data_IF_483968414356
#
_entry.id   IF_483968414356
#
_cell.length_a   1.000
_cell.length_b   1.000
_cell.length_c   1.000
_cell.angle_alpha   90.00
_cell.angle_beta   90.00
_cell.angle_gamma   90.00
#
_symmetry.space_group_name_H-M   'P 1'
#
loop_
_entity.id
_entity.type
_entity.pdbx_description
1 polymer ?
#
# COMPACT_ATOMS: atom_id res chain seq x y z
N UNK A 1 -15.15 -24.69 7.16
CA UNK A 1 -13.83 -24.76 6.51
C UNK A 1 -13.58 -26.14 6.02
N UNK A 2 -13.06 -26.50 5.50
CA UNK A 2 -12.40 -28.35 5.83
C UNK A 2 -11.02 -27.75 6.21
N UNK A 3 -10.27 -29.04 6.79
CA UNK A 3 -8.84 -29.12 7.02
C UNK A 3 -7.70 -28.92 5.96
N UNK A 4 -8.28 -28.99 5.09
CA UNK A 4 -6.98 -28.95 4.26
C UNK A 4 -7.01 -27.51 3.71
N UNK A 5 -8.00 -26.98 3.74
CA UNK A 5 -8.51 -24.93 3.63
C UNK A 5 -7.20 -25.03 4.84
N UNK A 6 -7.61 -25.58 6.19
CA UNK A 6 -6.54 -24.84 7.16
C UNK A 6 -4.77 -24.99 7.11
N UNK A 7 -4.61 -26.04 6.51
CA UNK A 7 -3.57 -26.45 6.08
C UNK A 7 -2.53 -26.19 5.34
N UNK A 8 -3.50 -25.51 4.39
CA UNK A 8 -2.75 -24.27 3.01
C UNK A 8 -2.30 -23.36 3.83
N UNK A 9 -3.62 -22.96 4.60
CA UNK A 9 -3.60 -21.51 5.22
C UNK A 9 -2.07 -21.61 6.32
N UNK A 10 -1.86 -22.72 7.18
CA UNK A 10 -0.86 -22.70 7.83
C UNK A 10 0.23 -22.37 7.31
N UNK A 11 0.74 -22.99 5.98
CA UNK A 11 1.81 -23.30 5.36
C UNK A 11 2.05 -22.37 4.55
N UNK A 12 1.16 -21.13 4.48
CA UNK A 12 1.60 -19.89 3.52
C UNK A 12 1.69 -19.36 4.78
N UNK A 13 1.69 -19.08 6.07
CA UNK A 13 2.29 -18.47 7.05
C UNK A 13 3.39 -18.59 7.42
N UNK A 14 3.55 -20.37 7.56
CA UNK A 14 5.12 -21.01 8.25
C UNK A 14 5.83 -20.36 6.74
N UNK A 15 5.66 -20.10 5.44
CA UNK A 15 6.48 -20.14 4.39
C UNK A 15 7.23 -18.52 4.49
N UNK A 16 6.35 -17.80 4.75
CA UNK A 16 6.24 -16.45 4.69
C UNK A 16 7.29 -16.15 5.88
N UNK A 17 7.09 -16.67 7.37
CA UNK A 17 7.69 -16.43 7.95
C UNK A 17 8.94 -16.74 7.80
N UNK A 18 9.82 -17.74 7.43
CA UNK A 18 10.96 -18.30 6.75
C UNK A 18 11.63 -17.30 5.84
N UNK A 19 10.49 -16.38 5.70
CA UNK A 19 11.00 -15.58 4.05
C UNK A 19 11.28 -14.26 4.88
N UNK A 20 11.02 -13.90 5.98
CA UNK A 20 10.76 -12.53 6.45
C UNK A 20 9.74 -11.68 5.10
N UNK A 21 8.42 -12.29 5.15
CA UNK A 21 7.41 -11.71 4.19
C UNK A 21 6.42 -11.37 5.41
N UNK A 22 5.82 -10.46 5.36
CA UNK A 22 4.48 -9.97 6.19
C UNK A 22 3.81 -10.10 4.92
N UNK A 23 2.61 -10.98 5.78
CA UNK A 23 1.11 -11.29 5.57
C UNK A 23 0.26 -10.38 5.71
N UNK A 24 -0.74 -9.43 5.15
CA UNK A 24 -2.24 -8.97 5.57
C UNK A 24 -3.24 -9.40 5.05
N UNK A 25 -3.45 -10.80 6.39
CA UNK A 25 -5.07 -11.13 6.07
C UNK A 25 -6.12 -10.23 6.09
N UNK A 26 -7.38 -10.02 4.65
CA UNK A 26 -8.13 -9.65 4.63
C UNK A 26 -9.31 -10.79 4.96
N UNK A 27 -10.26 -10.58 6.18
CA UNK A 27 -10.64 -11.23 7.24
C UNK A 27 -12.22 -11.21 6.30
N UNK A 28 -12.40 -10.15 5.84
CA UNK A 28 -13.49 -10.44 5.02
C UNK A 28 -14.09 -10.17 3.72
N UNK A 29 -14.41 -10.48 2.69
CA UNK A 29 -14.52 -9.55 1.71
C UNK A 29 -16.02 -9.58 0.65
N UNK A 30 -16.59 -8.39 0.51
CA UNK A 30 -18.28 -7.58 0.72
C UNK A 30 -18.37 -8.29 -1.15
N UNK A 31 -17.00 -8.42 -1.68
CA UNK A 31 -17.63 -8.79 -3.22
C UNK A 31 -18.08 -10.83 -3.42
N UNK A 32 -16.74 -11.64 -2.54
CA UNK A 32 -17.28 -12.81 -2.32
C UNK A 32 -18.79 -12.92 -1.52
N UNK A 33 -19.69 -11.71 -1.56
CA UNK A 33 -21.08 -12.35 -0.69
C UNK A 33 -21.66 -11.40 -1.32
N UNK A 34 -21.52 -11.30 -2.53
CA UNK A 34 -23.16 -10.95 -3.43
C UNK A 34 -22.76 -12.18 -4.81
N UNK A 35 -24.26 -11.97 -5.40
CA UNK A 35 -24.31 -12.79 -6.39
C UNK A 35 -23.22 -12.79 -7.89
N UNK A 36 -23.15 -11.17 -7.78
CA UNK A 36 -22.33 -10.79 -8.72
C UNK A 36 -21.28 -11.07 -9.33
N UNK A 37 -20.03 -11.95 -8.36
CA UNK A 37 -19.18 -13.06 -8.47
C UNK A 37 -19.16 -13.80 -8.54
N UNK A 38 -20.63 -14.41 -8.29
CA UNK A 38 -21.44 -16.02 -7.74
C UNK A 38 -20.66 -16.58 -6.71
N UNK A 39 -20.12 -15.60 -5.97
CA UNK A 39 -19.79 -15.91 -4.55
C UNK A 39 -20.82 -16.40 -3.59
N UNK A 40 -21.74 -15.43 -3.07
CA UNK A 40 -22.92 -15.71 -2.59
C UNK A 40 -23.76 -16.97 -2.63
N UNK A 41 -23.67 -18.03 -4.21
CA UNK A 41 -24.84 -18.93 -4.26
C UNK A 41 -23.47 -20.09 -3.85
N UNK A 42 -22.26 -19.69 -3.47
CA UNK A 42 -21.51 -21.41 -3.39
C UNK A 42 -21.07 -21.29 -1.74
N UNK A 43 -20.99 -19.85 -0.92
CA UNK A 43 -20.54 -19.26 0.22
C UNK A 43 -21.71 -20.35 1.58
N UNK A 44 -20.86 -20.97 2.58
CA UNK A 44 -21.35 -21.97 3.57
C UNK A 44 -22.10 -21.00 4.24
N UNK A 45 -22.20 -19.76 4.38
CA UNK A 45 -23.25 -18.75 4.84
C UNK A 45 -24.62 -18.34 4.30
N UNK A 46 -24.36 -18.81 3.01
CA UNK A 46 -25.70 -18.28 2.86
C UNK A 46 -26.48 -19.76 3.50
N UNK A 47 -27.67 -19.41 3.75
CA UNK A 47 -28.59 -20.82 4.32
C UNK A 47 -29.15 -21.73 3.36
N UNK A 48 -29.57 -21.35 1.92
CA UNK A 48 -29.18 -22.31 1.52
C UNK A 48 -28.22 -23.39 1.41
N UNK A 49 -27.09 -23.26 1.44
CA UNK A 49 -25.94 -24.06 1.49
C UNK A 49 -25.15 -24.40 3.57
N UNK A 50 -26.63 -23.50 3.99
CA UNK A 50 -26.37 -24.06 5.39
C UNK A 50 -26.84 -25.47 6.06
N UNK A 51 -26.01 -25.74 6.78
CA UNK A 51 -27.20 -26.89 7.92
C UNK A 51 -27.26 -25.98 9.60
N UNK A 52 -26.78 -25.55 9.86
CA UNK A 52 -26.77 -25.16 11.27
C UNK A 52 -27.75 -23.42 11.21
N UNK A 53 -28.66 -23.36 10.41
CA UNK A 53 -29.58 -22.27 10.57
C UNK A 53 -30.62 -22.46 8.96
N UNK A 54 -31.16 -21.65 9.10
CA UNK A 54 -32.59 -21.42 7.86
C UNK A 54 -32.36 -20.19 7.71
N UNK A 55 -32.94 -19.56 6.52
CA UNK A 55 -33.09 -18.16 6.03
C UNK A 55 -34.04 -17.17 7.65
N UNK A 56 -35.00 -18.25 7.94
CA UNK A 56 -35.68 -17.36 8.79
C UNK A 56 -35.38 -17.06 10.01
N UNK A 57 -34.42 -18.06 10.03
CA UNK A 57 -33.81 -18.37 11.79
C UNK A 57 -32.55 -16.86 11.13
N UNK A 58 -31.60 -17.25 10.27
CA UNK A 58 -30.87 -16.16 10.10
C UNK A 58 -31.08 -14.73 9.66
N UNK A 59 -32.23 -14.64 8.73
CA UNK A 59 -32.50 -13.37 8.37
C UNK A 59 -31.89 -13.57 7.11
N UNK A 60 -30.84 -13.96 6.68
CA UNK A 60 -29.93 -14.18 5.47
C UNK A 60 -30.95 -13.99 4.09
N UNK A 61 -30.60 -13.48 3.23
CA UNK A 61 -31.00 -14.01 2.08
C UNK A 61 -30.76 -15.02 1.32
N UNK A 62 -31.08 -15.83 0.89
CA UNK A 62 -30.76 -16.79 0.02
C UNK A 62 -29.72 -16.46 -1.57
N UNK A 63 -30.34 -15.17 -2.16
CA UNK A 63 -30.03 -14.76 -3.55
C UNK A 63 -30.04 -13.05 -3.07
N UNK A 64 -28.58 -12.32 -3.86
CA UNK A 64 -28.45 -11.32 -3.78
C UNK A 64 -27.62 -10.85 -5.03
N UNK A 65 -28.76 -10.11 -5.53
CA UNK A 65 -28.02 -9.91 -7.00
C UNK A 65 -27.56 -8.60 -7.49
N UNK A 66 -27.77 -8.08 -6.20
CA UNK A 66 -26.86 -6.27 -6.53
C UNK A 66 -25.66 -6.41 -5.95
N UNK A 67 -24.93 -5.13 -6.40
CA UNK A 67 -23.53 -5.04 -6.41
C UNK A 67 -23.23 -4.83 -4.38
N UNK A 68 -22.08 -5.05 -4.13
CA UNK A 68 -21.81 -5.03 -3.18
C UNK A 68 -21.97 -3.93 -2.24
N UNK A 69 -21.54 -3.04 -2.96
CA UNK A 69 -22.15 -1.43 -2.41
C UNK A 69 -23.30 -1.08 -2.17
N UNK A 70 -24.26 -2.17 -2.37
CA UNK A 70 -25.84 -1.55 -2.20
C UNK A 70 -25.93 -2.24 -0.62
N UNK A 71 -24.75 -3.11 0.14
CA UNK A 71 -25.13 -3.06 1.17
C UNK A 71 -26.28 -3.58 1.51
N UNK A 72 -26.90 -4.70 0.28
CA UNK A 72 -28.08 -5.74 0.77
C UNK A 72 -27.99 -7.04 1.80
N UNK A 73 -26.59 -7.21 1.86
CA UNK A 73 -26.12 -8.38 2.66
C UNK A 73 -26.65 -8.27 4.10
N UNK A 74 -27.25 -8.87 5.03
CA UNK A 74 -27.39 -8.52 6.76
C UNK A 74 -25.94 -9.29 7.34
N UNK A 75 -25.24 -9.85 6.69
CA UNK A 75 -23.84 -10.66 6.83
C UNK A 75 -22.74 -9.77 7.45
N UNK A 76 -23.01 -8.53 6.99
CA UNK A 76 -22.01 -7.63 7.90
C UNK A 76 -21.90 -6.56 8.71
N UNK A 77 -23.84 -7.32 8.91
CA UNK A 77 -24.31 -6.26 9.95
C UNK A 77 -24.75 -7.13 11.17
N UNK A 78 -24.30 -8.52 11.57
CA UNK A 78 -24.58 -9.59 12.41
C UNK A 78 -24.41 -8.83 13.68
N UNK A 79 -23.02 -8.19 14.20
CA UNK A 79 -22.35 -7.91 14.93
C UNK A 79 -23.19 -6.74 16.31
N UNK A 80 -23.10 -6.72 17.46
CA UNK A 80 -23.68 -6.39 18.85
C UNK A 80 -24.15 -4.88 18.61
N UNK A 81 -23.19 -4.27 18.11
CA UNK A 81 -24.20 -2.46 17.49
C UNK A 81 -24.71 -2.00 16.69
N UNK A 82 -25.01 -3.24 15.99
CA UNK A 82 -26.14 -3.66 14.30
C UNK A 82 -27.22 -4.06 14.91
N UNK A 83 -27.48 -5.07 13.80
CA UNK A 83 -28.79 -5.91 13.63
C UNK A 83 -28.14 -7.05 14.95
N UNK A 84 -27.04 -7.61 15.86
CA UNK A 84 -27.13 -8.01 16.84
C UNK A 84 -27.38 -9.68 16.77
N UNK A 85 -27.26 -10.15 15.05
CA UNK A 85 -27.55 -11.63 14.54
C UNK A 85 -26.55 -13.00 15.27
N UNK A 86 -27.00 -12.71 16.70
CA UNK A 86 -26.07 -13.93 17.37
C UNK A 86 -26.11 -15.08 16.89
N UNK A 87 -27.02 -15.86 15.88
CA UNK A 87 -27.48 -16.94 14.87
C UNK A 87 -26.05 -17.01 14.32
N UNK A 88 -26.12 -16.04 13.28
CA UNK A 88 -24.94 -16.08 12.45
C UNK A 88 -23.20 -15.19 13.09
N UNK A 89 -23.36 -14.40 13.76
CA UNK A 89 -22.26 -14.09 14.52
C UNK A 89 -21.45 -15.46 15.09
N UNK A 90 -22.03 -16.00 16.13
CA UNK A 90 -21.32 -17.35 16.35
C UNK A 90 -20.25 -17.87 15.82
N UNK A 91 -21.12 -18.39 14.43
CA UNK A 91 -20.53 -18.59 13.23
C UNK A 91 -19.19 -17.89 13.00
N UNK A 92 -19.23 -16.65 12.47
CA UNK A 92 -18.24 -15.90 12.05
C UNK A 92 -17.12 -16.09 12.88
N UNK A 93 -17.42 -15.87 14.36
CA UNK A 93 -16.71 -15.57 15.41
C UNK A 93 -15.59 -16.72 15.11
N UNK A 94 -16.41 -18.38 15.24
CA UNK A 94 -15.38 -19.64 15.46
C UNK A 94 -14.25 -19.77 14.52
N UNK A 95 -14.89 -19.06 13.36
CA UNK A 95 -14.18 -19.30 11.96
C UNK A 95 -12.90 -18.19 12.05
N UNK A 96 -12.85 -17.23 13.10
CA UNK A 96 -12.10 -16.07 13.04
C UNK A 96 -11.28 -16.84 14.14
N UNK A 97 -11.62 -17.41 15.41
CA UNK A 97 -11.35 -18.10 16.19
C UNK A 97 -9.95 -19.19 15.62
N UNK A 98 -11.18 -19.91 14.56
CA UNK A 98 -9.95 -20.78 14.41
C UNK A 98 -8.88 -20.27 13.19
N UNK A 99 -8.90 -19.21 12.74
CA UNK A 99 -7.61 -18.43 12.05
C UNK A 99 -6.88 -17.73 12.79
N UNK A 100 -7.19 -17.37 13.88
CA UNK A 100 -6.17 -16.58 14.82
C UNK A 100 -5.33 -18.09 15.42
N UNK A 101 -6.23 -19.27 16.05
CA UNK A 101 -4.98 -20.03 16.30
C UNK A 101 -4.00 -20.56 15.89
N UNK A 102 -4.41 -19.82 14.57
CA UNK A 102 -3.25 -20.32 13.28
C UNK A 102 -2.19 -19.42 13.30
N UNK A 103 -2.67 -18.35 13.13
CA UNK A 103 -2.22 -16.92 12.62
C UNK A 103 -1.20 -16.30 14.04
N UNK A 104 -1.59 -16.02 15.40
CA UNK A 104 -1.37 -15.72 16.20
C UNK A 104 0.01 -16.41 16.54
N UNK A 105 0.60 -17.48 15.97
CA UNK A 105 1.77 -17.97 16.15
C UNK A 105 2.85 -17.52 15.52
N UNK A 106 2.42 -16.29 14.81
CA UNK A 106 3.57 -15.77 13.49
C UNK A 106 3.72 -14.61 13.74
N UNK A 107 4.66 -13.67 13.73
CA UNK A 107 4.79 -12.28 14.39
C UNK A 107 4.74 -11.72 13.10
N UNK A 108 4.24 -12.23 11.90
CA UNK A 108 4.74 -11.44 10.30
C UNK A 108 3.32 -11.01 9.68
N UNK A 109 2.52 -11.38 10.71
CA UNK A 109 0.94 -10.96 10.05
C UNK A 109 -0.07 -9.84 10.39
N UNK A 110 -0.36 -9.14 9.80
CA UNK A 110 -1.58 -7.72 9.54
C UNK A 110 -2.39 -8.25 9.51
N UNK A 111 -3.72 -7.70 10.04
CA UNK A 111 -5.52 -7.79 9.92
C UNK A 111 -5.82 -6.87 9.41
N UNK A 112 -6.87 -6.95 8.33
CA UNK A 112 -7.64 -5.72 7.50
C UNK A 112 -8.97 -6.41 7.75
N UNK A 113 -9.94 -5.64 8.34
CA UNK A 113 -10.89 -6.21 8.38
C UNK A 113 -12.25 -6.25 7.42
N UNK A 114 -12.19 -5.40 6.52
CA UNK A 114 -12.49 -5.96 4.98
C UNK A 114 -11.91 -5.68 3.77
N UNK A 115 -12.00 -6.56 3.04
CA UNK A 115 -11.59 -5.81 1.60
C UNK A 115 -12.77 -5.13 0.96
N UNK A 116 -12.50 -3.46 0.83
CA UNK A 116 -13.16 -2.45 0.07
C UNK A 116 -14.34 -2.33 0.54
N UNK A 117 -14.57 -1.59 1.57
CA UNK A 117 -15.87 -1.66 2.59
C UNK A 117 -16.72 -0.33 2.35
N UNK A 118 -18.22 -0.30 2.43
CA UNK A 118 -18.70 1.05 2.46
C UNK A 118 -19.71 1.19 3.31
N UNK A 119 -19.93 -0.17 4.35
CA UNK A 119 -20.85 -0.55 5.36
C UNK A 119 -20.38 0.50 6.77
N UNK A 120 -21.09 -0.01 8.15
CA UNK A 120 -20.74 1.15 8.93
C UNK A 120 -19.03 0.34 9.46
N UNK A 121 -18.85 1.75 10.51
CA UNK A 121 -17.80 1.46 11.17
C UNK A 121 -17.80 0.50 12.30
N UNK A 122 -19.24 0.29 12.57
CA UNK A 122 -19.13 -0.83 13.79
C UNK A 122 -19.08 -1.95 13.68
N UNK A 123 -18.70 -2.31 12.02
CA UNK A 123 -18.38 -3.69 11.47
C UNK A 123 -17.08 -3.93 11.87
N UNK A 124 -16.07 -3.14 11.12
CA UNK A 124 -15.00 -3.15 11.25
C UNK A 124 -14.12 -3.06 13.03
N UNK A 125 -14.64 -2.48 13.44
CA UNK A 125 -14.35 -1.65 14.56
C UNK A 125 -14.29 -3.12 16.03
N UNK A 126 -15.77 -3.77 15.66
CA UNK A 126 -16.03 -4.95 16.22
C UNK A 126 -15.25 -6.16 15.85
N UNK A 127 -14.77 -6.30 14.71
CA UNK A 127 -13.49 -7.22 13.99
C UNK A 127 -12.05 -6.87 15.04
N UNK A 128 -11.91 -5.41 14.53
CA UNK A 128 -10.28 -5.61 15.22
C UNK A 128 -10.18 -5.48 16.82
N UNK A 129 -11.27 -5.34 17.32
CA UNK A 129 -11.31 -5.06 19.23
C UNK A 129 -11.11 -6.55 19.31
N UNK A 130 -11.78 -7.64 18.43
CA UNK A 130 -12.54 -9.18 18.89
C UNK A 130 -10.44 -9.59 18.44
N UNK A 131 -10.07 -9.45 17.39
CA UNK A 131 -8.82 -10.14 17.51
C UNK A 131 -7.64 -9.07 18.32
N UNK A 132 -7.87 -7.93 18.25
CA UNK A 132 -7.06 -7.37 19.47
C UNK A 132 -6.75 -8.40 20.84
N UNK A 133 -8.12 -8.38 21.51
CA UNK A 133 -8.35 -9.22 22.50
C UNK A 133 -8.33 -10.60 22.47
N UNK A 134 -8.46 -11.24 21.58
CA UNK A 134 -8.10 -13.00 21.53
C UNK A 134 -6.10 -13.01 21.32
N UNK A 135 -5.50 -11.63 20.46
CA UNK A 135 -4.03 -11.73 20.57
C UNK A 135 -3.82 -11.11 22.19
N UNK A 136 -4.22 -10.35 22.91
CA UNK A 136 -3.59 -10.42 23.94
C UNK A 136 -4.27 -11.64 24.71
N UNK A 137 -5.22 -12.04 24.86
CA UNK A 137 -5.03 -13.56 25.57
C UNK A 137 -4.05 -14.56 25.26
N UNK A 138 -3.47 -14.76 24.21
CA UNK A 138 -2.07 -15.07 23.42
C UNK A 138 -1.06 -15.05 24.07
N UNK A 139 -0.93 -13.52 25.13
CA UNK A 139 -0.20 -12.71 25.12
C UNK A 139 0.83 -12.16 24.12
N UNK A 140 0.12 -11.72 22.75
CA UNK A 140 1.34 -11.64 21.23
C UNK A 140 0.16 -10.09 21.72
N UNK A 141 0.76 -8.78 20.71
CA UNK A 141 0.79 -7.94 19.88
C UNK A 141 0.40 -8.08 18.49
N UNK A 142 -0.93 -7.57 17.86
CA UNK A 142 -1.21 -7.43 16.82
C UNK A 142 -1.94 -6.17 16.38
N UNK A 143 -1.58 -5.82 15.06
CA UNK A 143 -2.18 -4.59 14.06
C UNK A 143 -2.83 -4.93 13.38
N UNK A 144 -4.08 -3.92 13.65
CA UNK A 144 -5.15 -3.83 12.31
C UNK A 144 -5.36 -2.79 11.82
N UNK A 145 -6.30 -3.03 10.65
CA UNK A 145 -6.54 -1.73 9.40
C UNK A 145 -8.18 -1.95 9.08
N UNK A 146 -8.47 -0.94 8.73
CA UNK A 146 -9.80 -1.54 7.32
C UNK A 146 -9.57 -0.71 6.22
N UNK A 147 -9.90 -1.31 4.89
CA UNK A 147 -10.18 -0.49 3.39
C UNK A 147 -11.14 -0.07 2.87
N UNK A 148 -11.14 0.94 3.05
CA UNK A 148 -12.49 1.68 2.72
C UNK A 148 -13.18 2.23 1.35
N UNK A 149 -14.34 1.49 0.64
CA UNK A 149 -14.02 1.91 -1.19
C UNK A 149 -15.00 3.12 -1.51
N UNK A 150 -14.04 4.03 -1.06
CA UNK A 150 -14.22 5.37 -1.51
C UNK A 150 -13.23 6.15 -2.47
N UNK A 151 -12.78 5.71 -3.47
CA UNK A 151 -11.84 6.68 -4.81
C UNK A 151 -12.55 7.78 -5.49
N UNK A 152 -12.05 8.89 -5.34
CA UNK A 152 -10.59 8.65 -5.86
C UNK A 152 -10.32 10.20 -4.41
N UNK A 153 -10.63 10.16 -3.48
CA UNK A 153 -11.01 11.32 -2.26
C UNK A 153 -10.15 10.62 -1.34
N UNK A 154 -8.96 10.44 -0.80
CA UNK A 154 -8.38 10.17 0.18
C UNK A 154 -9.18 10.80 1.78
N UNK A 155 -9.42 11.79 1.54
CA UNK A 155 -9.91 12.24 2.81
C UNK A 155 -11.48 12.50 3.24
N UNK A 156 -12.14 11.62 2.18
CA UNK A 156 -13.95 10.99 2.35
C UNK A 156 -13.77 10.67 3.80
N UNK A 157 -14.76 11.06 4.48
CA UNK A 157 -15.34 10.51 5.58
C UNK A 157 -15.23 9.30 5.76
N UNK A 158 -15.68 8.43 4.97
CA UNK A 158 -15.31 6.74 5.01
C UNK A 158 -13.97 6.72 5.50
N UNK A 159 -12.55 7.05 4.90
CA UNK A 159 -11.47 6.90 5.05
C UNK A 159 -11.04 7.19 6.95
N UNK A 160 -12.00 8.33 7.08
CA UNK A 160 -11.60 8.86 8.40
C UNK A 160 -12.07 8.12 9.94
N UNK A 161 -12.82 7.37 9.16
CA UNK A 161 -12.90 6.06 10.19
C UNK A 161 -12.26 4.93 10.79
N UNK A 162 -11.07 5.24 9.87
CA UNK A 162 -9.58 4.38 10.14
C UNK A 162 -8.60 5.37 10.76
N UNK A 163 -8.47 6.81 9.90
CA UNK A 163 -7.61 7.95 10.83
C UNK A 163 -8.17 8.70 11.88
N UNK A 164 -9.19 8.45 11.98
CA UNK A 164 -9.28 9.34 13.35
C UNK A 164 -9.54 8.59 14.79
N UNK A 165 -9.30 7.05 14.48
CA UNK A 165 -9.42 6.06 15.27
C UNK A 165 -8.23 4.86 16.16
N UNK A 166 -6.74 5.83 16.19
CA UNK A 166 -5.57 5.36 16.65
C UNK A 166 -5.81 4.17 17.56
N UNK A 167 -6.32 4.37 18.40
CA UNK A 167 -6.94 2.99 19.37
C UNK A 167 -7.52 1.89 19.09
N UNK A 168 -8.40 2.10 17.96
CA UNK A 168 -8.68 0.96 16.46
C UNK A 168 -8.13 0.63 15.71
N UNK A 169 -7.07 1.07 15.24
CA UNK A 169 -6.57 0.76 13.80
C UNK A 169 -4.96 1.57 13.99
N UNK A 170 -4.17 0.46 14.38
CA UNK A 170 -2.64 1.29 14.34
C UNK A 170 -1.81 1.21 12.85
N UNK A 171 -2.26 1.41 11.60
CA UNK A 171 -1.86 1.30 10.54
C UNK A 171 -3.48 2.01 9.57
N UNK A 172 -3.23 2.58 8.38
CA UNK A 172 -3.97 2.82 7.26
C UNK A 172 -3.57 2.41 5.69
N UNK A 173 -4.84 1.89 5.23
CA UNK A 173 -5.07 1.33 4.44
C UNK A 173 -5.29 2.43 3.21
N UNK A 174 -4.79 2.90 2.19
CA UNK A 174 -5.03 4.15 1.50
C UNK A 174 -4.81 4.24 -0.02
N UNK A 175 -5.12 2.33 -0.41
CA UNK A 175 -4.80 1.68 -1.43
C UNK A 175 -5.90 2.41 -3.04
N UNK A 176 -7.00 2.96 -2.52
CA UNK A 176 -8.03 3.62 -3.28
C UNK A 176 -7.51 4.64 -4.00
N UNK A 177 -6.46 5.59 -3.40
CA UNK A 177 -5.84 6.53 -4.50
C UNK A 177 -5.55 5.77 -5.16
N UNK A 178 -4.64 4.46 -5.26
CA UNK A 178 -3.94 4.16 -6.49
C UNK A 178 -4.68 3.57 -7.98
N UNK A 179 -5.56 4.01 -7.92
CA UNK A 179 -6.67 4.38 -8.97
C UNK A 179 -6.40 6.08 -9.86
N UNK A 180 -5.97 6.39 -9.06
CA UNK A 180 -6.01 8.19 -9.59
C UNK A 180 -4.68 8.34 -10.07
N UNK A 181 -4.25 9.37 -10.67
CA UNK A 181 -2.73 9.46 -11.78
C UNK A 181 -2.14 10.80 -11.38
N UNK A 182 -0.89 11.07 -12.11
CA UNK A 182 -0.53 11.86 -12.14
C UNK A 182 -0.35 12.87 -10.85
N UNK A 183 -0.39 14.02 -10.93
CA UNK A 183 -0.62 14.88 -9.79
C UNK A 183 -1.34 15.03 -8.96
N UNK A 184 -2.17 14.53 -9.38
CA UNK A 184 -3.69 13.93 -8.32
C UNK A 184 -3.50 12.61 -7.53
N UNK A 185 -2.60 11.68 -8.03
CA UNK A 185 -2.29 10.71 -7.20
C UNK A 185 -1.32 11.30 -5.72
N UNK A 186 -0.11 12.16 -6.28
CA UNK A 186 0.29 12.73 -5.23
C UNK A 186 -0.13 13.94 -4.44
N UNK A 187 -0.94 14.37 -4.51
CA UNK A 187 -1.70 15.51 -4.01
C UNK A 187 -2.20 14.66 -2.73
N UNK A 188 -2.77 14.07 -3.17
CA UNK A 188 -3.36 12.63 -2.31
C UNK A 188 -2.70 12.49 -1.31
N UNK A 189 -1.76 11.79 -1.09
CA UNK A 189 -0.79 11.31 -0.66
C UNK A 189 -0.12 12.17 0.30
N UNK A 190 0.39 13.49 -0.05
CA UNK A 190 0.70 14.95 1.14
C UNK A 190 -0.62 14.87 1.59
N UNK A 191 -1.76 15.50 1.55
CA UNK A 191 -2.52 15.45 2.06
C UNK A 191 -3.06 14.52 3.21
N UNK A 192 -3.05 13.08 2.79
CA UNK A 192 -3.94 12.08 4.02
C UNK A 192 -2.28 12.09 4.72
N UNK A 193 -1.14 11.96 4.73
CA UNK A 193 -0.23 12.03 5.39
C UNK A 193 0.34 13.37 6.17
N UNK A 194 -0.21 14.75 5.68
CA UNK A 194 -0.90 15.67 6.70
C UNK A 194 -1.62 15.43 7.76
N UNK A 195 -2.66 14.85 6.94
CA UNK A 195 -4.10 14.45 8.10
C UNK A 195 -3.88 13.44 9.02
N UNK A 196 -3.33 12.27 8.96
CA UNK A 196 -3.20 11.32 9.77
C UNK A 196 -2.24 11.48 11.11
N UNK A 197 -2.95 11.76 12.34
CA UNK A 197 -2.08 12.40 13.43
C UNK A 197 -2.52 11.35 14.75
N UNK A 198 -2.10 10.36 15.39
CA UNK A 198 -1.03 10.45 15.46
C UNK A 198 -0.20 9.69 14.13
N UNK A 199 1.06 10.03 13.54
CA UNK A 199 2.00 9.53 12.53
C UNK A 199 1.90 8.11 12.57
N UNK A 200 1.07 7.44 11.70
CA UNK A 200 1.06 5.82 11.67
C UNK A 200 1.18 5.21 9.87
N UNK A 201 1.48 4.14 9.58
CA UNK A 201 1.96 3.66 8.70
C UNK A 201 0.72 3.56 7.52
N UNK A 202 0.96 4.36 6.48
CA UNK A 202 0.00 4.01 5.45
C UNK A 202 0.28 3.17 4.25
N UNK A 203 -0.91 1.90 4.30
CA UNK A 203 -0.38 0.92 3.33
C UNK A 203 -1.10 1.32 2.08
N UNK A 204 -0.24 0.90 1.09
CA UNK A 204 -0.75 0.49 -0.43
C UNK A 204 -1.05 -1.28 -0.92
N UNK A 205 -1.94 -1.50 -0.60
CA UNK A 205 -1.52 -3.17 -1.32
C UNK A 205 -2.74 -3.64 -2.78
N UNK A 206 -3.35 -2.02 -3.45
CA UNK A 206 -3.51 -2.53 -5.18
C UNK A 206 -3.40 -1.31 -5.44
N UNK A 207 -2.11 -1.95 -6.17
CA UNK A 207 -1.60 -0.48 -7.65
C UNK A 207 -2.30 -0.96 -9.00
N UNK A 208 -3.02 -0.20 -9.41
CA UNK A 208 -3.83 -1.12 -10.66
C UNK A 208 -2.92 -0.38 -11.54
N UNK A 209 -3.21 -0.91 -12.97
CA UNK A 209 -2.69 -0.22 -14.30
C UNK A 209 -2.22 -1.83 -15.07
N UNK A 210 -2.44 -1.83 -16.33
CA UNK A 210 -1.68 -3.18 -17.17
C UNK A 210 -2.62 -2.69 -18.84
N UNK A 211 -1.74 -2.98 -19.38
CA UNK A 211 -1.93 -3.29 -20.79
C UNK A 211 -2.84 -4.13 -21.12
N UNK A 212 -2.66 -5.05 -20.07
CA UNK A 212 -3.37 -6.26 -20.54
C UNK A 212 -5.34 -5.63 -20.44
N UNK A 213 -5.61 -6.00 -22.11
CA UNK A 213 -7.41 -6.12 -22.49
C UNK A 213 -7.57 -6.94 -21.94
N UNK A 214 -9.03 -6.96 -20.98
CA UNK A 214 -9.96 -7.43 -20.80
C UNK A 214 -10.71 -8.65 -21.77
N UNK A 215 -10.63 -9.78 -22.11
CA UNK A 215 -10.99 -10.13 -22.96
C UNK A 215 -12.63 -10.36 -22.99
N UNK A 216 -13.12 -9.96 -21.69
CA UNK A 216 -14.94 -9.29 -21.59
C UNK A 216 -14.33 -7.93 -21.25
N UNK A 217 -14.92 -7.18 -21.50
CA UNK A 217 -15.64 -5.70 -21.49
C UNK A 217 -16.62 -5.93 -20.38
N UNK A 218 -16.54 -5.81 -18.54
CA UNK A 218 -17.87 -5.23 -18.56
C UNK A 218 -18.37 -4.49 -18.62
N UNK A 219 -19.65 -4.22 -19.00
CA UNK A 219 -20.81 -3.39 -19.13
C UNK A 219 -19.85 -1.96 -19.08
N UNK A 220 -19.85 -1.03 -19.90
CA UNK A 220 -18.78 0.75 -19.86
C UNK A 220 -17.72 0.91 -19.81
N UNK A 221 -16.68 -0.02 -19.82
CA UNK A 221 -15.56 -0.25 -20.10
C UNK A 221 -15.32 0.56 -21.58
N UNK A 222 -14.60 1.61 -21.86
CA UNK A 222 -14.40 2.14 -23.29
C UNK A 222 -12.93 1.11 -24.05
N UNK A 223 -13.18 0.42 -24.82
CA UNK A 223 -12.46 -0.34 -25.65
C UNK A 223 -11.51 0.55 -26.22
N UNK A 224 -9.97 -0.47 -25.82
CA UNK A 224 -8.83 0.65 -26.79
C UNK A 224 -8.26 1.24 -25.92
N UNK A 225 -8.10 1.55 -24.76
CA UNK A 225 -7.12 2.61 -24.44
C UNK A 225 -6.75 2.24 -22.65
N UNK A 226 -6.18 1.35 -22.35
CA UNK A 226 -5.44 0.60 -21.24
C UNK A 226 -6.24 -0.36 -20.57
N UNK A 227 -6.43 -1.38 -19.74
CA UNK A 227 -7.33 -1.36 -18.72
C UNK A 227 -8.25 -0.61 -18.11
N UNK A 228 -9.46 -1.12 -17.47
CA UNK A 228 -10.14 0.10 -16.46
C UNK A 228 -9.48 0.53 -16.05
N UNK A 229 -8.10 0.54 -15.29
CA UNK A 229 -7.58 1.47 -13.84
C UNK A 229 -6.81 1.89 -14.58
N UNK A 230 -6.46 2.32 -15.76
CA UNK A 230 -4.80 2.58 -16.32
C UNK A 230 -4.00 1.34 -16.99
N UNK A 231 -3.19 2.04 -17.48
CA UNK A 231 -1.63 1.16 -18.29
C UNK A 231 -0.69 0.97 -17.00
N UNK A 232 -0.28 0.05 -17.86
CA UNK A 232 1.37 -0.71 -17.14
C UNK A 232 2.47 0.53 -16.55
N UNK A 233 2.26 1.76 -17.70
CA UNK A 233 2.73 2.60 -17.13
C UNK A 233 2.53 3.52 -15.56
N UNK A 234 1.17 3.44 -15.80
CA UNK A 234 0.43 4.47 -14.63
C UNK A 234 0.30 3.37 -13.19
N UNK A 235 0.91 2.23 -13.26
CA UNK A 235 1.01 1.03 -12.33
C UNK A 235 2.43 1.53 -11.95
N UNK A 236 3.52 1.62 -12.74
CA UNK A 236 5.03 1.68 -12.11
C UNK A 236 5.24 3.41 -11.73
N UNK A 237 4.12 4.71 -12.53
CA UNK A 237 4.66 5.70 -11.30
C UNK A 237 3.68 5.90 -10.60
N UNK A 238 2.76 5.03 -10.15
CA UNK A 238 1.97 4.96 -8.80
C UNK A 238 2.68 4.62 -7.59
N UNK A 239 3.30 3.48 -7.82
CA UNK A 239 4.40 2.56 -6.90
C UNK A 239 5.95 3.55 -6.90
N UNK A 240 6.23 4.67 -7.21
CA UNK A 240 7.30 5.50 -7.54
C UNK A 240 6.53 6.43 -6.67
N UNK A 241 5.40 7.23 -6.98
CA UNK A 241 5.04 8.17 -6.21
C UNK A 241 4.97 7.59 -4.77
N UNK A 242 4.30 6.24 -4.81
CA UNK A 242 4.21 5.96 -3.17
C UNK A 242 5.26 5.86 -2.77
N UNK A 243 6.37 5.52 -3.05
CA UNK A 243 7.62 5.34 -2.46
C UNK A 243 8.28 6.32 -1.93
N UNK A 244 8.20 7.62 -2.79
CA UNK A 244 8.99 9.12 -2.48
C UNK A 244 8.03 9.60 -1.82
N UNK A 245 6.47 9.82 -2.02
CA UNK A 245 5.84 9.60 -1.08
C UNK A 245 5.48 9.27 0.55
N UNK A 246 6.27 8.16 0.93
CA UNK A 246 6.71 8.22 2.34
C UNK A 246 5.49 7.16 2.82
N UNK A 247 4.93 6.69 1.77
CA UNK A 247 3.89 5.54 2.09
C UNK A 247 4.73 4.20 3.13
N UNK A 248 3.92 3.06 3.37
CA UNK A 248 5.14 2.49 4.63
C UNK A 248 4.93 1.04 3.68
N UNK A 249 4.09 0.90 2.30
CA UNK A 249 3.89 -0.09 1.35
C UNK A 249 3.22 -0.03 0.34
N UNK A 250 3.71 -0.69 -1.23
CA UNK A 250 3.38 -0.54 -2.07
C UNK A 250 3.18 -2.23 -2.80
N UNK A 251 1.91 -2.57 -3.13
CA UNK A 251 2.16 -3.57 -3.84
C UNK A 251 1.59 -3.56 -5.30
N UNK A 252 1.79 -4.06 -6.48
CA UNK A 252 0.79 -4.00 -7.45
C UNK A 252 -0.10 -4.97 -7.44
N UNK A 253 -1.16 -4.82 -7.30
CA UNK A 253 -2.26 -5.87 -8.13
C UNK A 253 -2.63 -7.11 -8.61
N UNK A 254 -3.30 -8.17 -8.89
CA UNK A 254 -2.68 -8.87 -9.72
C UNK A 254 -3.24 -8.82 -11.08
N UNK A 255 -3.26 -9.89 -12.12
CA UNK A 255 -3.99 -9.70 -13.64
C UNK A 255 -5.06 -9.77 -13.20
N UNK A 256 -5.83 -9.88 -14.10
CA UNK A 256 -5.53 -8.39 -15.40
C UNK A 256 -5.45 -7.18 -15.15
N UNK A 257 -5.64 -6.68 -13.64
CA UNK A 257 -6.30 -5.01 -13.75
C UNK A 257 -4.79 -4.75 -12.98
N UNK A 258 -3.80 -5.48 -12.80
CA UNK A 258 -2.35 -4.96 -12.06
C UNK A 258 -1.26 -6.09 -12.62
N UNK A 259 0.18 -5.57 -12.19
CA UNK A 259 1.00 -6.17 -12.88
C UNK A 259 1.24 -7.77 -12.04
N UNK A 260 0.65 -7.71 -11.10
CA UNK A 260 1.14 -8.82 -9.83
C UNK A 260 2.73 -8.98 -9.94
N UNK A 261 3.30 -9.92 -9.63
CA UNK A 261 4.67 -9.85 -10.13
C UNK A 261 5.42 -10.54 -11.29
N UNK A 262 5.24 -9.89 -12.57
CA UNK A 262 5.44 -10.16 -13.66
C UNK A 262 6.77 -9.17 -13.85
N UNK A 263 6.93 -9.23 -14.92
CA UNK A 263 8.83 -8.96 -15.63
C UNK A 263 8.91 -7.50 -14.92
N UNK A 264 7.92 -6.02 -15.22
CA UNK A 264 8.03 -5.16 -15.74
C UNK A 264 7.75 -5.07 -13.53
N UNK A 265 7.23 -5.27 -12.89
CA UNK A 265 7.36 -5.52 -11.61
C UNK A 265 8.67 -5.75 -11.00
N UNK A 266 8.88 -7.05 -11.27
CA UNK A 266 10.37 -7.16 -10.88
C UNK A 266 11.35 -6.07 -11.01
N UNK A 267 11.32 -6.05 -12.02
CA UNK A 267 12.57 -4.95 -12.83
C UNK A 267 12.27 -3.43 -11.46
N UNK A 268 11.01 -3.44 -11.30
CA UNK A 268 10.74 -1.87 -10.66
C UNK A 268 11.29 -2.31 -9.09
N UNK A 269 10.95 -3.79 -8.59
CA UNK A 269 11.34 -3.81 -6.91
C UNK A 269 12.58 -4.19 -6.97
N UNK A 270 13.17 -4.55 -7.93
CA UNK A 270 14.74 -4.31 -8.21
C UNK A 270 15.40 -2.93 -7.76
N UNK A 271 15.11 -2.10 -8.56
CA UNK A 271 15.47 -0.93 -8.61
C UNK A 271 14.79 0.11 -7.54
N UNK A 272 13.84 -0.55 -6.84
CA UNK A 272 13.73 -0.11 -5.50
C UNK A 272 14.87 -0.27 -4.50
N UNK A 273 15.47 -1.93 -4.47
CA UNK A 273 15.92 -2.49 -3.92
C UNK A 273 17.58 -1.77 -3.64
N UNK A 274 17.73 -1.19 -4.97
CA UNK A 274 18.95 -0.50 -5.54
C UNK A 274 19.32 0.82 -4.82
N UNK A 275 17.96 1.65 -4.81
CA UNK A 275 17.65 2.66 -4.20
C UNK A 275 17.60 2.80 -2.61
N UNK A 276 17.21 1.71 -2.13
CA UNK A 276 17.14 1.68 -0.38
C UNK A 276 18.64 0.47 0.14
N UNK A 277 19.20 0.19 -0.68
CA UNK A 277 20.85 -0.13 -0.97
C UNK A 277 21.69 1.12 -0.38
N UNK A 278 21.26 2.58 -0.67
CA UNK A 278 22.31 3.05 -1.20
C UNK A 278 21.69 4.73 -0.07
N UNK A 279 20.16 4.93 0.06
CA UNK A 279 19.50 5.77 0.65
C UNK A 279 18.71 5.24 2.06
N UNK A 280 19.18 5.78 3.43
CA UNK A 280 18.14 5.73 4.30
C UNK A 280 16.62 6.19 4.38
N UNK A 281 15.71 5.69 4.01
CA UNK A 281 14.40 5.98 3.34
C UNK A 281 13.96 6.30 4.48
N UNK A 282 14.30 5.44 5.56
CA UNK A 282 13.71 5.80 6.99
C UNK A 282 13.27 6.84 7.38
N UNK A 283 14.77 7.76 7.30
CA UNK A 283 14.99 9.01 7.68
C UNK A 283 14.75 10.02 7.11
N UNK A 284 14.40 9.57 5.75
CA UNK A 284 13.82 10.66 4.81
C UNK A 284 12.26 11.28 4.60
N UNK A 285 11.92 12.73 4.60
CA UNK A 285 10.97 12.68 4.17
C UNK A 285 10.03 13.30 2.75
N UNK A 286 9.21 13.57 1.99
CA UNK A 286 8.64 13.85 0.97
C UNK A 286 8.94 15.29 1.23
N UNK A 287 9.95 16.22 0.05
CA UNK A 287 10.72 17.50 0.15
C UNK A 287 9.96 17.96 -1.32
N UNK A 288 8.96 18.06 -1.83
CA UNK A 288 8.22 18.60 -2.62
C UNK A 288 8.74 20.60 -2.93
N UNK A 289 8.91 21.18 -1.88
CA UNK A 289 9.40 22.25 -1.36
C UNK A 289 10.98 22.75 -2.08
N UNK A 290 11.73 21.43 -2.05
CA UNK A 290 13.06 21.33 -2.62
C UNK A 290 13.10 21.65 -4.28
N UNK A 291 12.10 21.42 -5.21
CA UNK A 291 12.06 21.30 -5.89
C UNK A 291 11.07 23.30 -6.90
N UNK A 292 12.49 23.36 -8.12
CA UNK A 292 11.63 24.34 -8.46
C UNK A 292 11.69 24.25 -9.75
N UNK A 293 11.14 25.12 -11.09
CA UNK A 293 10.97 24.99 -12.32
C UNK A 293 10.33 23.72 -13.12
N UNK A 294 9.41 23.14 -11.99
CA UNK A 294 8.74 21.84 -11.93
C UNK A 294 7.12 22.16 -12.15
N UNK A 295 6.79 20.97 -13.69
CA UNK A 295 5.34 21.08 -13.95
C UNK A 295 4.89 19.94 -12.63
N UNK A 296 3.61 20.15 -13.11
CA UNK A 296 2.83 19.49 -12.45
C UNK A 296 3.12 17.77 -13.21
N UNK A 297 3.65 16.76 -12.15
CA UNK A 297 4.03 15.44 -12.18
C UNK A 297 4.98 15.17 -13.22
N UNK A 298 5.92 16.17 -12.84
CA UNK A 298 7.30 16.06 -13.79
C UNK A 298 8.31 15.30 -12.82
N UNK A 299 8.25 15.78 -11.51
CA UNK A 299 9.73 14.90 -10.55
C UNK A 299 9.14 14.80 -9.43
N UNK A 300 9.22 13.99 -8.58
CA UNK A 300 9.50 14.04 -6.63
C UNK A 300 10.65 13.57 -6.04
N UNK A 301 10.39 14.50 -4.89
CA UNK A 301 11.60 14.24 -3.85
C UNK A 301 11.62 13.73 -2.78
N UNK A 302 12.36 12.81 -1.84
CA UNK A 302 12.21 12.15 -1.02
C UNK A 302 14.00 12.95 -0.39
N UNK A 303 13.97 13.02 0.65
CA UNK A 303 15.54 13.94 1.37
C UNK A 303 15.39 13.68 2.77
N UNK A 304 16.75 13.68 3.13
CA UNK A 304 16.79 14.07 4.60
C UNK A 304 18.16 14.89 4.29
N UNK A 305 17.40 16.24 4.26
CA UNK A 305 18.39 17.69 4.13
C UNK A 305 20.16 17.74 4.80
N UNK A 306 20.81 17.49 3.90
CA UNK A 306 22.06 17.85 3.90
C UNK A 306 22.72 16.58 4.40
N UNK A 307 22.06 15.57 4.21
CA UNK A 307 23.00 14.05 4.34
C UNK A 307 22.30 13.60 2.72
N UNK A 308 21.22 13.35 2.16
CA UNK A 308 20.84 12.17 0.78
C UNK A 308 19.94 13.48 0.88
N UNK A 309 19.82 12.92 -0.41
CA UNK A 309 18.54 13.26 -1.87
C UNK A 309 18.10 12.51 -3.04
N UNK A 310 17.26 11.81 -3.00
CA UNK A 310 16.80 11.43 -4.10
C UNK A 310 15.32 12.13 -5.06
N UNK A 311 15.49 12.35 -6.22
CA UNK A 311 14.51 12.72 -7.08
C UNK A 311 14.09 11.95 -7.97
N UNK A 312 13.11 12.28 -8.17
CA UNK A 312 12.13 10.76 -9.28
C UNK A 312 11.65 11.55 -10.12
N UNK A 313 12.01 11.14 -11.53
CA UNK A 313 11.16 11.48 -12.71
C UNK A 313 10.16 10.25 -13.16
N UNK A 314 9.15 10.43 -13.44
CA UNK A 314 8.27 9.77 -14.28
C UNK A 314 8.50 9.62 -15.57
N UNK A 315 9.26 10.34 -16.76
CA UNK A 315 9.50 10.69 -17.94
C UNK A 315 10.34 11.38 -17.88
N UNK A 316 11.76 11.31 -16.99
CA UNK A 316 12.75 12.35 -17.59
C UNK A 316 12.55 13.93 -17.31
N UNK A 317 12.96 14.95 -18.14
CA UNK A 317 12.94 16.04 -17.67
C UNK A 317 13.71 16.87 -17.06
N UNK A 318 13.86 18.19 -16.53
CA UNK A 318 14.59 18.90 -15.57
C UNK A 318 13.89 19.45 -14.77
N UNK A 319 14.25 19.57 -13.74
CA UNK A 319 14.45 20.38 -12.72
C UNK A 319 15.08 21.03 -11.61
N UNK A 320 15.53 22.33 -11.04
CA UNK A 320 16.24 22.88 -9.70
C UNK A 320 15.90 22.14 -8.83
N UNK A 321 17.07 21.25 -8.08
CA UNK A 321 16.97 20.95 -7.01
C UNK A 321 17.43 22.02 -5.85
N UNK A 322 17.04 22.88 -4.64
CA UNK A 322 17.34 23.77 -3.89
C UNK A 322 18.56 22.79 -2.79
N UNK A 323 19.78 23.42 -2.74
CA UNK A 323 20.79 22.94 -2.01
C UNK A 323 21.38 24.24 -1.39
N UNK A 324 20.58 25.76 -1.27
CA UNK A 324 21.21 26.52 -0.82
C UNK A 324 21.24 26.13 0.73
N UNK A 325 20.51 25.86 1.26
CA UNK A 325 20.55 25.93 2.86
C UNK A 325 22.15 24.78 3.21
N UNK A 326 22.42 23.96 2.23
CA UNK A 326 23.56 22.87 2.62
C UNK A 326 25.17 23.30 1.85
N UNK A 327 26.33 22.90 2.72
CA UNK A 327 27.68 23.70 1.85
C UNK A 327 28.37 22.01 1.51
N UNK A 328 27.31 21.15 2.17
CA UNK A 328 28.55 19.82 1.46
C UNK A 328 28.15 19.30 0.47
N UNK A 329 29.29 18.67 -0.28
CA UNK A 329 30.02 17.98 -1.40
C UNK A 329 29.23 16.89 -1.66
N UNK A 330 28.25 16.66 -2.52
CA UNK A 330 27.36 15.01 -2.66
C UNK A 330 28.08 14.35 -4.00
N UNK A 331 28.00 13.24 -3.76
CA UNK A 331 28.14 11.96 -4.83
C UNK A 331 26.54 11.98 -5.27
N UNK A 332 26.96 12.11 -6.53
CA UNK A 332 25.65 12.25 -7.70
C UNK A 332 25.70 10.88 -8.66
N UNK A 333 24.63 9.76 -8.72
CA UNK A 333 24.30 8.68 -9.69
C UNK A 333 22.87 9.06 -9.89
N UNK A 334 22.65 8.52 -11.19
CA UNK A 334 21.27 8.61 -12.03
C UNK A 334 21.25 6.70 -11.70
N UNK A 335 19.65 6.53 -11.30
CA UNK A 335 19.02 5.11 -11.82
C UNK A 335 18.55 5.04 -13.07
N UNK A 336 18.70 4.14 -13.85
CA UNK A 336 17.95 3.68 -15.26
C UNK A 336 16.88 2.56 -14.39
N UNK A 337 15.87 3.01 -13.98
CA UNK A 337 14.80 2.31 -13.14
C UNK A 337 14.45 0.58 -14.19
N UNK A 338 14.00 0.98 -15.22
CA UNK A 338 13.70 -0.06 -16.21
C UNK A 338 14.64 -1.09 -16.45
N UNK A 339 16.25 -0.61 -16.32
CA UNK A 339 17.08 -1.48 -17.09
C UNK A 339 17.81 -1.73 -15.51
N UNK A 340 17.74 -1.17 -14.18
CA UNK A 340 18.09 -1.39 -13.01
C UNK A 340 20.03 -1.39 -13.07
N UNK A 341 20.09 0.15 -13.79
CA UNK A 341 21.36 0.54 -13.81
C UNK A 341 21.92 1.86 -13.06
N UNK A 342 22.49 1.83 -12.56
CA UNK A 342 23.31 2.93 -12.02
C UNK A 342 24.12 3.94 -13.02
N UNK A 343 24.39 5.53 -13.71
CA UNK A 343 25.30 5.86 -14.01
C UNK A 343 26.02 7.08 -13.18
N UNK A 344 27.13 7.26 -12.65
CA UNK A 344 27.79 8.33 -11.98
C UNK A 344 27.81 9.44 -12.49
N UNK A 345 27.92 10.20 -11.91
CA UNK A 345 28.08 11.72 -12.54
C UNK A 345 28.84 12.68 -11.84
N UNK A 346 29.65 13.58 -12.01
CA UNK A 346 30.69 14.43 -11.11
C UNK A 346 29.30 15.09 -10.07
N UNK A 347 30.73 14.76 -8.82
CA UNK A 347 29.81 15.37 -7.42
C UNK A 347 29.66 16.91 -8.00
N UNK A 348 28.38 17.38 -7.00
CA UNK A 348 27.67 18.59 -6.88
C UNK A 348 27.85 19.00 -5.25
N UNK A 349 28.82 20.56 -5.64
CA UNK A 349 28.66 21.42 -4.23
C UNK A 349 27.25 22.04 -3.64
N UNK A 350 27.23 22.03 -2.84
CA UNK A 350 25.27 23.00 -2.32
C UNK A 350 25.96 24.12 -2.36
N UNK A 351 24.95 24.27 -2.02
CA UNK A 351 24.97 26.38 -1.72
C UNK A 351 24.55 26.90 -2.37
N UNK A 352 23.91 26.15 -3.21
CA UNK A 352 23.07 27.08 -4.88
C UNK A 352 21.85 26.03 -5.22
N UNK A 353 20.75 26.41 -5.96
CA UNK A 353 19.88 25.85 -6.43
C UNK A 353 21.03 24.75 -8.13
N UNK A 354 20.55 23.45 -7.79
CA UNK A 354 21.32 22.28 -8.72
C UNK A 354 20.72 22.09 -9.86
N UNK A 355 20.61 22.54 -10.90
CA UNK A 355 19.84 21.74 -12.12
C UNK A 355 19.84 20.37 -12.50
N UNK A 356 19.30 19.60 -12.62
CA UNK A 356 18.74 17.59 -12.48
C UNK A 356 18.07 17.83 -13.70
N UNK A 357 19.35 17.51 -14.55
CA UNK A 357 18.66 17.22 -15.97
C UNK A 357 18.71 15.83 -16.39
N UNK A 358 17.27 14.97 -16.58
CA UNK A 358 17.78 13.10 -16.18
C UNK A 358 18.10 12.93 -18.01
N UNK A 359 19.34 12.03 -17.38
CA UNK A 359 19.72 11.13 -19.15
C UNK A 359 19.19 11.14 -20.34
N UNK A 360 17.73 11.18 -20.23
CA UNK A 360 16.56 10.40 -20.90
C UNK A 360 15.24 10.57 -20.49
N UNK A 361 13.99 10.02 -21.57
CA UNK A 361 13.07 9.59 -21.45
C UNK A 361 12.73 8.57 -20.45
N UNK A 362 11.47 8.23 -19.85
CA UNK A 362 11.07 7.33 -19.09
C UNK A 362 11.82 7.38 -17.70
N UNK A 363 11.69 6.08 -16.84
CA UNK A 363 11.47 6.27 -15.33
C UNK A 363 13.30 6.34 -14.60
N UNK A 364 13.18 7.35 -14.11
CA UNK A 364 14.79 8.00 -13.82
C UNK A 364 14.67 8.47 -12.61
N UNK A 365 15.71 8.08 -11.57
CA UNK A 365 15.58 8.45 -10.28
C UNK A 365 17.32 9.06 -10.18
N UNK A 366 17.95 10.24 -9.77
CA UNK A 366 18.92 10.83 -9.02
C UNK A 366 19.22 10.33 -7.65
N UNK A 367 20.20 10.09 -7.00
CA UNK A 367 20.37 10.07 -5.97
C UNK A 367 21.73 10.86 -5.82
N UNK A 368 21.48 11.97 -4.65
CA UNK A 368 22.80 13.00 -4.30
C UNK A 368 23.26 11.92 -2.47
N UNK A 369 24.07 11.64 -1.86
CA UNK A 369 24.84 11.28 -1.21
C UNK A 369 25.94 12.23 -0.76
N UNK A 370 25.62 12.88 0.73
CA UNK A 370 26.58 13.42 1.39
C UNK A 370 28.19 12.96 1.20
N UNK A 371 29.11 13.28 0.26
CA UNK A 371 30.77 12.73 0.71
C UNK A 371 31.19 13.33 2.33
N UNK A 372 31.47 11.61 2.78
CA UNK A 372 32.71 11.92 3.42
C UNK A 372 33.40 12.46 3.42
N UNK A 373 34.38 13.70 4.27
CA UNK A 373 35.57 14.48 3.98
C UNK A 373 36.30 13.08 4.68
N UNK A 374 37.63 12.69 3.40
CA UNK A 374 38.85 11.75 4.29
C UNK A 374 39.16 12.39 5.25
N UNK A 375 39.27 11.61 6.57
CA UNK A 375 39.55 12.01 7.44
C UNK A 375 40.96 13.16 7.17
N UNK A 376 41.07 14.38 7.64
CA UNK A 376 42.26 15.31 7.81
C UNK A 376 43.51 14.22 8.40
N UNK A 377 44.49 13.73 7.64
CA UNK A 377 45.29 13.04 7.70
C UNK A 377 46.43 14.25 8.51
N UNK A 378 46.73 13.97 9.32
CA UNK A 378 47.86 14.62 10.23
C UNK A 378 49.01 15.00 9.30
N UNK A 379 49.19 16.56 9.01
CA UNK A 379 50.28 17.00 8.28
C UNK A 379 51.24 17.02 9.76
N UNK A 380 52.01 15.93 9.42
CA UNK A 380 52.95 15.77 9.82
C UNK A 380 53.95 16.72 9.75
N UNK A 381 54.35 17.58 10.20
CA UNK A 381 55.45 18.49 9.98
C UNK A 381 56.47 17.65 10.40
N UNK A 382 57.14 17.59 9.33
CA UNK A 382 58.87 16.90 9.60
C UNK A 382 59.58 18.19 9.40
N UNK A 383 60.12 18.96 10.75
CA UNK A 383 61.35 19.47 11.12
C UNK A 383 62.45 18.90 10.32
N UNK A 384 62.97 19.25 9.61
CA UNK A 384 64.49 19.48 9.47
C UNK A 384 65.56 19.65 10.53
N UNK A 385 65.62 18.65 10.92
CA UNK A 385 67.26 19.19 11.79
C UNK A 385 68.26 18.49 10.68
#
# INVERSE_FOLDING_TARGET
>A
LSDEYWRRFEALLKLASERDIIVQIELWDRFDFAAYMQGWNHNPYNPKNNINYTAADSGLKDVIRTHPGRRENAFFRSVPALENNQIVLRYQQAQVDKMLSISLRYGNVLYCMDNETNESAQWGAYWSRYIKEKAAEAGVEVHTTEMWDHPPDLLHEHHKRTYDHPETYSFCDVSQNNSNRGQMHWDNIEKVRAYVKPARPLNNVKIYGSDEVYLKSPPGARDGVGGRYGRTRDAVERLWRNIFGGMASSRFHRPPSGLGLGETAQANIRSMRMLTAEMDVFTCEPHSGLLSDRKPDEAYCLANPGKEYAVYFPDGGEVALDLSGVTASFAVKWLDIEHGKWKKQPSLQGGRKVPLRSPGNGHWIVLLVKEIAPPRGDRQTVERK
#
